data_IF_758395328014
#
_entry.id   IF_758395328014
#
_cell.length_a   1.000
_cell.length_b   1.000
_cell.length_c   1.000
_cell.angle_alpha   90.00
_cell.angle_beta   90.00
_cell.angle_gamma   90.00
#
_symmetry.space_group_name_H-M   'P 1'
#
loop_
_entity.id
_entity.type
_entity.pdbx_description
1 polymer ?
#
# COMPACT_ATOMS: atom_id res chain seq x y z
N UNK A 1 -13.27 25.68 9.21
CA UNK A 1 -12.34 25.43 9.22
C UNK A 1 -11.61 24.00 8.51
N UNK A 2 -10.76 24.14 7.78
CA UNK A 2 -10.25 23.08 6.59
C UNK A 2 -9.80 21.71 7.50
N UNK A 3 -9.65 22.15 8.58
CA UNK A 3 -9.18 20.27 9.58
C UNK A 3 -10.42 19.51 10.63
N UNK A 4 -11.92 19.97 10.15
CA UNK A 4 -12.80 19.59 10.77
C UNK A 4 -13.62 18.75 9.53
N UNK A 5 -13.36 18.36 8.57
CA UNK A 5 -13.99 17.60 7.51
C UNK A 5 -13.55 16.35 7.46
N UNK A 6 -14.70 15.04 7.54
CA UNK A 6 -14.82 14.04 7.41
C UNK A 6 -14.15 13.59 5.87
N UNK A 7 -13.81 13.81 5.22
CA UNK A 7 -12.97 13.69 4.43
C UNK A 7 -11.79 13.75 4.30
N UNK A 8 -11.26 14.33 4.83
CA UNK A 8 -9.93 14.56 5.52
C UNK A 8 -9.37 13.08 6.27
N UNK A 9 -10.46 12.71 6.84
CA UNK A 9 -10.31 11.03 7.72
C UNK A 9 -10.18 9.83 7.01
N UNK A 10 -11.51 9.95 5.75
CA UNK A 10 -11.40 9.23 5.14
C UNK A 10 -10.45 9.14 3.97
N UNK A 11 -9.90 10.19 3.53
CA UNK A 11 -8.79 10.41 2.78
C UNK A 11 -7.21 9.62 3.39
N UNK A 12 -6.89 10.38 4.50
CA UNK A 12 -5.83 10.06 5.30
C UNK A 12 -5.88 8.46 5.90
N UNK A 13 -7.36 7.64 6.49
CA UNK A 13 -6.82 6.19 6.22
C UNK A 13 -6.98 5.56 5.14
N UNK A 14 -7.86 5.83 4.20
CA UNK A 14 -7.55 5.19 2.73
C UNK A 14 -5.76 5.61 2.06
N UNK A 15 -5.14 6.30 2.55
CA UNK A 15 -3.57 6.35 2.23
C UNK A 15 -2.77 5.38 3.21
N UNK A 16 -3.06 5.76 4.58
CA UNK A 16 -2.61 4.80 5.59
C UNK A 16 -2.65 3.22 4.99
N UNK A 17 -3.89 2.94 5.11
CA UNK A 17 -4.03 1.10 4.87
C UNK A 17 -3.37 0.62 3.25
N UNK A 18 -3.73 1.84 2.48
CA UNK A 18 -2.93 1.47 1.17
C UNK A 18 -1.59 1.37 0.81
N UNK A 19 -0.55 2.27 1.52
CA UNK A 19 0.83 2.21 2.28
C UNK A 19 1.42 1.28 2.81
N UNK A 20 0.37 0.56 3.97
CA UNK A 20 1.01 -0.33 4.97
C UNK A 20 0.81 -1.62 3.95
N UNK A 21 -0.30 -2.31 2.87
CA UNK A 21 -0.55 -3.19 2.58
C UNK A 21 0.88 -3.26 1.59
N UNK A 22 1.52 -2.16 0.43
CA UNK A 22 2.25 -2.13 -0.04
C UNK A 22 3.53 -2.44 0.79
N UNK A 23 4.13 -2.18 1.69
CA UNK A 23 4.79 -2.56 2.63
C UNK A 23 4.82 -3.85 3.65
N UNK A 24 3.41 -4.22 3.20
CA UNK A 24 3.72 -5.80 3.32
C UNK A 24 3.97 -6.57 2.12
N UNK A 25 3.45 -6.00 1.28
CA UNK A 25 4.01 -6.66 0.41
C UNK A 25 5.56 -6.77 -0.32
N UNK A 26 6.26 -5.48 0.05
CA UNK A 26 7.67 -5.60 -0.16
C UNK A 26 8.16 -6.66 0.86
N UNK A 27 7.87 -6.83 2.22
CA UNK A 27 8.33 -7.58 3.33
C UNK A 27 8.04 -9.30 2.68
N UNK A 28 7.25 -9.27 2.38
CA UNK A 28 6.66 -11.29 1.29
C UNK A 28 7.86 -11.10 0.32
N UNK A 29 7.41 -9.77 -0.71
CA UNK A 29 8.84 -10.08 -1.89
C UNK A 29 10.10 -10.27 -1.52
N UNK A 30 10.89 -9.69 0.18
CA UNK A 30 11.96 -9.89 0.69
C UNK A 30 12.00 -11.48 0.85
N UNK A 31 11.00 -12.01 1.65
CA UNK A 31 10.77 -13.57 2.22
C UNK A 31 10.79 -14.46 0.29
N UNK A 32 10.41 -13.78 -0.29
CA UNK A 32 10.05 -14.34 -1.55
C UNK A 32 11.62 -14.70 -2.00
N UNK A 33 12.44 -13.78 -1.92
CA UNK A 33 13.28 -13.76 -2.60
C UNK A 33 14.69 -14.89 -2.01
N UNK A 34 14.35 -14.63 -0.30
CA UNK A 34 15.21 -15.22 0.55
C UNK A 34 15.36 -16.77 0.33
N UNK A 35 13.70 -17.04 0.21
CA UNK A 35 13.30 -18.61 -0.19
C UNK A 35 13.45 -18.97 -1.26
N UNK A 36 14.45 -17.80 -2.14
CA UNK A 36 14.38 -18.35 -3.78
C UNK A 36 16.05 -18.86 -3.90
N UNK A 37 16.11 -18.06 -3.17
CA UNK A 37 17.81 -18.53 -3.42
C UNK A 37 18.10 -19.40 -1.94
N UNK A 38 17.95 -19.84 -1.47
CA UNK A 38 17.74 -21.40 -0.36
C UNK A 38 17.24 -22.47 -1.79
N UNK A 39 17.81 -23.00 -2.24
CA UNK A 39 17.48 -24.34 -3.07
C UNK A 39 17.85 -25.68 -2.34
N UNK A 40 18.71 -25.16 -0.92
CA UNK A 40 19.10 -26.53 -0.23
C UNK A 40 18.31 -26.61 0.58
N UNK A 41 18.01 -28.16 0.50
CA UNK A 41 16.88 -28.93 0.91
C UNK A 41 17.63 -29.17 2.81
N UNK A 42 18.01 -28.06 3.43
CA UNK A 42 18.15 -28.11 4.43
C UNK A 42 17.45 -28.08 5.94
N UNK A 43 17.46 -29.59 6.29
CA UNK A 43 16.20 -29.89 7.20
C UNK A 43 15.99 -28.62 8.26
N UNK A 44 16.69 -28.23 8.72
CA UNK A 44 16.99 -27.25 10.47
C UNK A 44 17.01 -25.87 9.90
N UNK A 45 16.70 -25.17 8.51
CA UNK A 45 16.79 -24.10 8.51
C UNK A 45 15.38 -23.01 9.10
N UNK A 46 15.32 -22.44 9.25
CA UNK A 46 13.89 -21.33 9.85
C UNK A 46 13.25 -21.06 8.58
N UNK A 47 13.66 -21.25 7.49
CA UNK A 47 13.28 -21.19 5.92
C UNK A 47 12.43 -22.15 5.72
N UNK A 48 12.68 -23.28 6.50
CA UNK A 48 11.65 -24.84 5.85
C UNK A 48 10.41 -24.64 6.20
N UNK A 49 10.13 -23.84 7.58
CA UNK A 49 8.94 -23.37 8.15
C UNK A 49 8.01 -22.52 7.36
N UNK A 50 8.98 -21.95 6.14
CA UNK A 50 7.92 -20.85 5.01
C UNK A 50 7.43 -21.48 4.19
N UNK A 51 5.97 -20.98 4.22
CA UNK A 51 5.50 -21.61 2.77
C UNK A 51 5.87 -21.53 1.59
N UNK A 52 5.75 -22.52 0.68
CA UNK A 52 6.09 -22.71 -0.25
C UNK A 52 6.32 -21.05 -1.27
N UNK A 53 6.79 -20.83 -2.41
CA UNK A 53 7.33 -19.96 -3.38
C UNK A 53 6.16 -19.45 -3.66
N UNK A 54 5.55 -20.42 -4.49
CA UNK A 54 3.87 -20.06 -5.10
C UNK A 54 2.69 -20.19 -3.95
N UNK A 55 2.98 -19.85 -2.56
CA UNK A 55 2.13 -19.27 -1.78
C UNK A 55 2.61 -17.81 -1.43
N UNK A 56 3.63 -17.62 -1.18
CA UNK A 56 4.16 -16.57 -0.94
C UNK A 56 4.03 -15.56 -1.96
N UNK A 57 4.35 -16.00 -3.23
CA UNK A 57 4.07 -15.03 -4.66
C UNK A 57 2.74 -14.67 -4.40
N UNK A 58 1.29 -15.76 -4.85
CA UNK A 58 0.63 -15.43 -4.56
C UNK A 58 -0.45 -14.54 -3.66
N UNK A 59 0.21 -14.43 -2.20
CA UNK A 59 -0.17 -13.48 -1.28
C UNK A 59 0.78 -12.31 -1.88
N UNK A 60 1.54 -12.12 -1.85
CA UNK A 60 2.08 -10.80 -2.39
C UNK A 60 1.65 -10.27 -3.53
N UNK A 61 0.98 -10.74 -5.08
CA UNK A 61 -0.13 -10.68 -5.65
C UNK A 61 -1.21 -10.05 -4.74
N UNK A 62 -1.60 -10.75 -4.08
CA UNK A 62 -3.34 -10.04 -3.14
C UNK A 62 -3.18 -8.77 -2.87
N UNK A 63 -1.96 -8.41 -2.09
CA UNK A 63 -1.88 -7.41 -1.11
C UNK A 63 -1.26 -6.54 -1.77
N UNK A 64 -0.99 -6.63 -2.80
CA UNK A 64 -0.68 -5.43 -4.03
C UNK A 64 -2.02 -5.20 -4.89
N UNK A 65 -2.85 -5.87 -4.69
CA UNK A 65 -3.68 -5.55 -5.95
C UNK A 65 -4.61 -4.88 -4.55
N UNK A 66 -4.77 -5.33 -3.48
CA UNK A 66 -5.63 -4.28 -1.82
C UNK A 66 -5.26 -3.23 -1.82
N UNK A 67 -3.40 -2.96 -1.74
CA UNK A 67 -3.32 -1.83 -1.80
C UNK A 67 -3.41 -0.88 -2.74
N UNK A 68 -3.36 -1.21 -3.85
CA UNK A 68 -3.78 -0.81 -5.32
C UNK A 68 -5.20 0.34 -5.51
N UNK A 69 -6.00 -0.86 -4.94
CA UNK A 69 -7.44 -0.46 -4.83
C UNK A 69 -7.55 0.48 -4.02
N UNK A 70 -7.26 0.05 -2.80
CA UNK A 70 -6.92 1.38 -1.34
C UNK A 70 -6.57 2.69 -1.72
N UNK A 71 -5.57 2.78 -2.18
CA UNK A 71 -4.63 4.23 -2.83
C UNK A 71 -5.37 4.67 -4.18
N UNK A 72 -6.07 3.81 -4.85
CA UNK A 72 -7.01 4.45 -5.84
C UNK A 72 -8.21 5.36 -4.82
N UNK A 73 -8.93 4.48 -3.92
CA UNK A 73 -9.70 5.56 -3.29
C UNK A 73 -9.14 6.62 -2.43
N UNK A 74 -7.54 6.37 -2.19
CA UNK A 74 -7.19 7.74 -1.44
C UNK A 74 -6.76 8.62 -2.29
N UNK A 75 -6.40 8.61 -3.57
CA UNK A 75 -6.32 9.75 -4.61
C UNK A 75 -7.70 10.25 -4.70
N UNK A 76 -9.30 9.45 -5.15
CA UNK A 76 -10.56 9.84 -5.35
C UNK A 76 -11.08 10.81 -4.21
N UNK A 77 -10.71 10.65 -2.98
CA UNK A 77 -11.00 10.89 -1.72
C UNK A 77 -10.51 12.45 -0.93
N UNK A 78 -9.01 12.07 -1.80
CA UNK A 78 -8.39 13.00 -1.95
C UNK A 78 -8.67 14.57 -2.56
N UNK A 79 -9.13 14.18 -3.59
CA UNK A 79 -10.03 15.17 -4.65
C UNK A 79 -10.78 15.64 -4.18
N UNK A 80 -12.17 15.43 -3.33
CA UNK A 80 -13.14 15.28 -2.90
C UNK A 80 -13.06 17.08 -2.20
N UNK A 81 -12.00 16.19 -1.16
CA UNK A 81 -11.08 17.20 0.43
C UNK A 81 -10.87 18.21 -0.50
N UNK A 82 -9.59 18.05 -1.76
CA UNK A 82 -9.28 19.39 -2.19
C UNK A 82 -10.06 20.36 -2.70
N UNK A 83 -11.84 19.96 -3.03
CA UNK A 83 -12.68 21.12 -3.48
C UNK A 83 -13.73 21.48 -2.35
N UNK A 84 -13.81 20.24 -1.03
CA UNK A 84 -13.92 21.05 0.07
C UNK A 84 -13.75 22.45 0.82
N UNK A 85 -12.11 22.02 1.09
CA UNK A 85 -11.10 23.11 1.35
C UNK A 85 -10.58 24.19 0.65
N UNK A 86 -10.64 24.10 -0.53
CA UNK A 86 -10.10 25.15 -1.50
C UNK A 86 -11.27 25.47 -2.74
N UNK A 87 -11.84 24.84 -2.88
CA UNK A 87 -13.46 25.16 -3.90
C UNK A 87 -12.96 24.93 -4.91
N UNK A 88 -11.97 23.86 -5.13
CA UNK A 88 -11.64 23.73 -6.73
C UNK A 88 -10.76 22.25 -6.25
N UNK A 89 -11.13 21.03 -6.89
CA UNK A 89 -10.76 19.85 -7.30
C UNK A 89 -8.64 19.61 -7.13
N UNK A 90 -8.47 20.53 -7.69
CA UNK A 90 -7.07 20.54 -8.58
C UNK A 90 -6.74 21.98 -8.67
N UNK A 91 -5.59 22.56 -7.86
CA UNK A 91 -5.41 24.29 -8.54
C UNK A 91 -4.32 23.92 -9.31
N UNK A 92 -3.08 23.01 -9.35
CA UNK A 92 -1.84 23.18 -10.00
C UNK A 92 -0.69 23.92 -9.40
N UNK A 93 -0.84 23.94 -7.91
CA UNK A 93 -0.27 25.07 -7.41
C UNK A 93 1.20 24.11 -6.91
N UNK A 94 2.33 24.50 -6.60
CA UNK A 94 3.40 23.43 -6.80
C UNK A 94 3.62 22.94 -5.16
N UNK A 95 3.01 22.99 -4.24
CA UNK A 95 2.30 21.93 -2.72
C UNK A 95 1.63 21.31 -3.27
N UNK A 96 0.77 20.65 -4.54
CA UNK A 96 0.43 19.99 -4.84
C UNK A 96 0.46 18.85 -6.32
N UNK A 97 1.38 19.50 -6.89
CA UNK A 97 2.07 19.10 -7.88
C UNK A 97 3.48 18.40 -7.68
N UNK A 98 4.13 18.63 -6.33
CA UNK A 98 5.79 18.12 -6.23
C UNK A 98 5.67 17.58 -5.35
N UNK A 99 4.61 17.36 -4.41
CA UNK A 99 4.37 16.45 -3.08
C UNK A 99 4.23 14.80 -3.43
#
# INVERSE_FOLDING_TARGET
PALQSNWLIAHVFTCFVGYAAFAVSCGTGIMYLVKSIDKGDSPNSLLATLPSLKVIDDITHKVILFGFIWLSAGIISGAVWANSAWGTYWSWDPKETWS
#
